data_IF_434813403361
#
_entry.id   IF_434813403361
#
_cell.length_a   1.000
_cell.length_b   1.000
_cell.length_c   1.000
_cell.angle_alpha   90.00
_cell.angle_beta   90.00
_cell.angle_gamma   90.00
#
_symmetry.space_group_name_H-M   'P 1'
#
loop_
_entity.id
_entity.type
_entity.pdbx_description
1 polymer ?
#
# COMPACT_ATOMS: atom_id res chain seq x y z
N UNK A 1 -18.40 35.88 5.61
CA UNK A 1 -18.20 35.50 7.08
C UNK A 1 -17.53 34.00 7.02
N UNK A 2 -16.62 34.00 6.62
CA UNK A 2 -16.16 32.52 6.33
C UNK A 2 -15.73 31.60 7.79
N UNK A 3 -16.64 30.63 8.07
CA UNK A 3 -16.78 29.46 9.28
C UNK A 3 -15.69 28.91 9.06
N UNK A 4 -14.42 29.55 9.88
CA UNK A 4 -13.40 28.37 9.33
C UNK A 4 -13.94 27.15 10.58
N UNK A 5 -13.73 26.45 9.71
CA UNK A 5 -14.31 24.71 10.19
C UNK A 5 -13.54 24.28 11.75
N UNK A 6 -13.71 24.75 12.91
CA UNK A 6 -13.25 24.08 13.74
C UNK A 6 -12.58 22.68 13.88
N UNK A 7 -11.05 22.89 14.24
CA UNK A 7 -10.52 21.34 14.02
C UNK A 7 -10.37 20.61 15.17
N UNK A 8 -11.82 19.47 15.04
CA UNK A 8 -12.09 19.01 16.22
C UNK A 8 -10.71 17.55 16.56
N UNK A 9 -9.93 17.51 15.47
CA UNK A 9 -8.70 16.21 16.06
C UNK A 9 -8.04 16.39 15.17
N UNK A 10 -6.67 16.44 15.68
CA UNK A 10 -4.83 16.59 14.79
C UNK A 10 -4.37 15.22 15.69
N UNK A 11 -3.64 14.90 14.57
CA UNK A 11 -2.46 13.62 15.02
C UNK A 11 -1.61 14.11 16.21
N UNK A 12 -1.11 13.90 16.24
CA UNK A 12 0.45 14.37 17.29
C UNK A 12 1.49 13.98 16.55
N UNK A 13 2.62 14.62 16.62
CA UNK A 13 4.05 14.96 15.69
C UNK A 13 4.94 13.17 16.11
N UNK A 14 4.63 12.45 17.01
CA UNK A 14 4.80 11.79 17.11
C UNK A 14 4.05 10.23 15.88
N UNK A 15 2.79 10.38 15.75
CA UNK A 15 1.98 9.81 15.24
C UNK A 15 2.07 10.13 13.55
N UNK A 16 2.42 11.40 13.06
CA UNK A 16 2.81 11.81 11.77
C UNK A 16 3.94 11.43 11.26
N UNK A 17 5.22 11.73 12.36
CA UNK A 17 6.52 11.18 11.80
C UNK A 17 6.67 9.49 11.71
N UNK A 18 5.60 8.35 12.33
CA UNK A 18 5.85 7.14 12.00
C UNK A 18 4.68 6.94 11.12
N UNK A 19 3.89 7.61 10.49
CA UNK A 19 2.84 7.49 9.47
C UNK A 19 3.66 6.30 8.50
N UNK A 20 3.21 5.60 7.89
CA UNK A 20 3.73 4.64 6.11
C UNK A 20 3.90 6.17 5.20
N UNK A 21 3.27 7.02 5.33
CA UNK A 21 3.28 7.94 4.60
C UNK A 21 4.19 9.13 4.71
N UNK A 22 4.42 9.36 5.44
CA UNK A 22 5.46 9.82 6.30
C UNK A 22 7.24 9.28 5.84
N UNK A 23 7.03 7.98 5.82
CA UNK A 23 7.89 6.98 4.78
C UNK A 23 7.68 6.93 3.42
N UNK A 24 7.00 6.91 3.37
CA UNK A 24 6.88 6.82 1.77
C UNK A 24 6.94 7.98 1.05
N UNK A 25 7.12 9.45 1.34
CA UNK A 25 7.23 10.82 0.93
C UNK A 25 8.67 11.08 1.24
N UNK A 26 9.72 10.73 2.33
CA UNK A 26 10.62 10.86 2.56
C UNK A 26 11.42 9.62 1.56
N UNK A 27 11.37 8.42 1.03
CA UNK A 27 11.66 7.61 0.13
C UNK A 27 11.31 8.18 -1.51
N UNK A 28 10.26 8.88 -1.35
CA UNK A 28 10.13 9.37 -2.88
C UNK A 28 11.24 10.94 -3.22
N UNK A 29 10.98 11.78 -2.22
CA UNK A 29 11.90 12.57 -1.81
C UNK A 29 13.65 12.51 -2.60
N UNK A 30 13.69 11.54 -1.37
CA UNK A 30 15.46 10.98 -2.10
C UNK A 30 15.33 10.30 -3.16
N UNK A 31 14.48 9.62 -3.39
CA UNK A 31 14.67 8.52 -5.08
C UNK A 31 14.56 10.14 -6.28
N UNK A 32 13.81 11.02 -6.25
CA UNK A 32 13.36 12.03 -7.42
C UNK A 32 13.94 13.41 -6.72
N UNK A 33 14.28 13.90 -5.79
CA UNK A 33 14.64 14.97 -5.82
C UNK A 33 13.62 16.07 -5.68
N UNK A 34 12.40 15.71 -5.52
CA UNK A 34 11.05 16.63 -5.12
C UNK A 34 10.84 17.15 -4.05
N UNK A 35 10.35 18.56 -3.79
CA UNK A 35 10.13 18.73 -2.30
C UNK A 35 8.29 18.14 -2.00
N UNK A 36 8.01 17.38 -1.11
CA UNK A 36 6.97 17.27 -0.83
C UNK A 36 6.01 17.91 0.45
N UNK A 37 6.26 18.19 0.95
CA UNK A 37 5.73 18.99 2.33
C UNK A 37 4.99 18.86 2.98
N UNK A 38 4.17 18.97 2.26
CA UNK A 38 2.21 18.13 2.58
C UNK A 38 1.55 17.73 1.49
N UNK A 39 0.55 17.15 2.50
CA UNK A 39 -0.56 16.09 1.39
C UNK A 39 -0.88 16.66 0.16
N UNK A 40 -1.54 18.15 -0.03
CA UNK A 40 -1.59 18.76 -1.25
C UNK A 40 -0.43 18.88 -2.17
N UNK A 41 0.84 18.68 -1.86
CA UNK A 41 1.64 18.78 -2.72
C UNK A 41 2.31 17.43 -3.76
N UNK A 42 1.88 16.34 -2.42
CA UNK A 42 2.38 14.93 -2.50
C UNK A 42 0.73 14.41 -3.93
N UNK A 43 -0.35 15.08 -3.60
CA UNK A 43 -1.38 14.87 -4.57
C UNK A 43 -0.80 15.28 -5.42
N UNK A 44 -0.83 16.85 -5.89
CA UNK A 44 -0.75 17.23 -7.15
C UNK A 44 0.35 16.59 -7.95
N UNK A 45 1.80 16.20 -6.74
CA UNK A 45 2.90 15.22 -7.92
C UNK A 45 2.44 14.17 -8.23
N UNK A 46 1.47 13.61 -7.37
CA UNK A 46 1.21 12.00 -7.86
C UNK A 46 -0.15 12.27 -9.07
N UNK A 47 -0.56 13.45 -9.43
CA UNK A 47 -1.34 13.33 -10.52
C UNK A 47 -0.52 14.27 -11.55
N UNK A 48 0.55 14.71 -11.47
CA UNK A 48 1.18 15.12 -12.59
C UNK A 48 1.93 14.27 -13.03
N UNK A 49 2.36 13.22 -12.13
CA UNK A 49 3.34 12.29 -12.23
C UNK A 49 3.21 10.83 -12.05
N UNK A 50 1.74 10.32 -12.67
CA UNK A 50 1.49 9.39 -12.24
C UNK A 50 2.39 7.73 -12.43
N UNK A 51 3.45 7.97 -13.17
CA UNK A 51 4.06 6.72 -13.62
C UNK A 51 5.24 6.54 -12.35
N UNK A 52 5.94 7.63 -12.27
CA UNK A 52 7.02 8.00 -11.27
C UNK A 52 5.92 7.80 -9.63
N UNK A 53 5.24 7.98 -9.81
CA UNK A 53 4.21 7.92 -8.30
C UNK A 53 4.06 6.35 -7.73
N UNK A 54 3.38 5.28 -8.94
CA UNK A 54 2.80 4.39 -9.12
C UNK A 54 4.41 3.01 -9.00
N UNK A 55 5.31 3.88 -9.24
CA UNK A 55 6.02 3.16 -9.47
C UNK A 55 7.39 2.97 -7.93
N UNK A 56 7.46 4.49 -7.10
CA UNK A 56 7.85 4.76 -5.90
C UNK A 56 6.93 3.57 -5.18
N UNK A 57 5.57 3.51 -5.59
CA UNK A 57 4.74 2.60 -4.30
C UNK A 57 4.68 1.32 -4.87
N UNK A 58 4.75 0.63 -5.75
CA UNK A 58 5.67 0.10 -6.23
C UNK A 58 6.30 -1.14 -5.42
N UNK A 59 7.54 -0.14 -5.13
CA UNK A 59 8.80 -0.33 -4.45
C UNK A 59 8.44 -0.40 -3.36
N UNK A 60 8.13 1.03 -2.65
CA UNK A 60 7.64 0.59 -1.37
C UNK A 60 6.98 -0.23 -0.74
N UNK A 61 5.70 -0.67 -1.21
CA UNK A 61 5.22 -1.94 -0.93
C UNK A 61 5.94 -3.32 -1.09
N UNK A 62 7.24 -3.15 -1.46
CA UNK A 62 8.25 -4.25 -1.59
C UNK A 62 7.45 -5.50 -2.33
N UNK A 63 7.15 -4.91 -3.48
CA UNK A 63 6.65 -5.57 -4.45
C UNK A 63 7.54 -6.92 -5.47
N UNK A 64 7.50 -7.29 -5.87
CA UNK A 64 8.86 -8.19 -6.82
C UNK A 64 9.30 -6.86 -7.71
N UNK A 65 10.89 -7.28 -8.09
CA UNK A 65 11.86 -6.24 -8.68
C UNK A 65 10.84 -6.41 -10.43
N UNK A 66 10.66 -5.44 -10.70
CA UNK A 66 10.80 -5.07 -11.92
C UNK A 66 11.60 -5.00 -13.19
N UNK A 67 11.54 -5.19 -14.22
CA UNK A 67 12.54 -5.15 -14.99
C UNK A 67 12.69 -3.86 -16.04
N UNK A 68 13.35 -2.71 -16.26
CA UNK A 68 13.69 -1.34 -16.40
C UNK A 68 13.06 -1.16 -17.48
N UNK A 69 12.43 -2.16 -18.81
CA UNK A 69 11.71 -1.91 -19.93
C UNK A 69 10.50 -2.44 -19.93
N UNK A 70 10.18 -3.20 -18.09
CA UNK A 70 8.63 -2.92 -18.39
C UNK A 70 7.75 -1.75 -18.14
N UNK A 71 6.72 -1.43 -19.06
CA UNK A 71 5.96 -0.62 -18.81
C UNK A 71 5.02 0.12 -17.62
N UNK A 72 5.09 1.19 -16.90
CA UNK A 72 4.30 1.62 -15.87
C UNK A 72 2.77 1.58 -16.30
N UNK A 73 2.52 2.05 -17.40
CA UNK A 73 1.09 1.95 -17.91
C UNK A 73 0.88 2.05 -19.31
N UNK A 74 0.06 1.49 -20.04
CA UNK A 74 -0.60 1.31 -21.53
C UNK A 74 -2.06 1.95 -21.22
N UNK A 75 -2.36 2.55 -22.20
CA UNK A 75 -3.42 3.16 -22.56
C UNK A 75 -3.57 4.46 -20.99
N UNK A 76 -2.91 4.99 -20.92
CA UNK A 76 -3.27 6.23 -19.52
C UNK A 76 -4.37 6.78 -19.92
N UNK A 77 -4.54 7.26 -20.92
CA UNK A 77 -5.77 8.33 -21.16
C UNK A 77 -7.13 7.68 -21.66
N UNK A 78 -7.28 6.60 -21.34
CA UNK A 78 -8.19 6.13 -21.36
C UNK A 78 -9.32 5.59 -20.28
N UNK A 79 -10.51 5.75 -19.85
CA UNK A 79 -11.31 5.23 -19.36
C UNK A 79 -12.85 4.67 -19.49
N UNK A 80 -12.88 3.14 -19.70
CA UNK A 80 -11.82 2.25 -19.20
C UNK A 80 -10.98 2.03 -20.36
N UNK A 81 -10.05 1.48 -19.92
CA UNK A 81 -8.99 1.00 -20.88
C UNK A 81 -7.87 0.95 -20.42
N UNK A 82 -7.39 2.17 -19.40
CA UNK A 82 -5.84 1.79 -18.45
C UNK A 82 -5.53 0.55 -18.26
N UNK A 83 -4.01 0.03 -18.54
CA UNK A 83 -4.14 -1.12 -18.05
C UNK A 83 -2.76 -0.34 -17.15
N UNK A 84 -2.32 -0.83 -15.49
CA UNK A 84 -1.49 -0.44 -14.98
C UNK A 84 -0.28 -1.66 -14.75
N UNK A 85 0.52 -1.39 -15.00
CA UNK A 85 1.88 -2.45 -14.87
C UNK A 85 1.59 -3.81 -15.58
N UNK A 86 1.38 -3.62 -17.04
CA UNK A 86 0.69 -4.24 -18.15
C UNK A 86 1.65 -5.95 -18.06
N UNK A 87 3.13 -5.66 -18.35
CA UNK A 87 4.07 -6.57 -18.36
C UNK A 87 4.62 -7.10 -17.10
N UNK A 88 3.75 -6.99 -15.70
CA UNK A 88 4.15 -7.13 -14.50
C UNK A 88 3.70 -8.58 -14.11
N UNK A 89 3.56 -9.44 -13.47
CA UNK A 89 2.89 -10.74 -12.93
C UNK A 89 3.43 -10.90 -11.34
N UNK A 90 2.21 -10.74 -10.32
CA UNK A 90 2.74 -10.57 -9.32
C UNK A 90 1.63 -12.05 -8.91
N UNK A 91 1.49 -12.61 -7.66
CA UNK A 91 0.59 -13.55 -7.12
C UNK A 91 0.43 -12.80 -5.89
N UNK A 92 -0.82 -11.92 -5.63
CA UNK A 92 -1.13 -11.34 -4.29
C UNK A 92 -1.57 -12.06 -3.22
N UNK A 93 -1.89 -13.47 -2.94
CA UNK A 93 -1.68 -13.98 -1.97
C UNK A 93 -1.00 -14.08 -1.43
N UNK A 94 0.21 -14.63 -2.28
CA UNK A 94 1.91 -14.65 -1.66
C UNK A 94 2.64 -13.62 -0.97
N UNK A 95 2.52 -12.41 -1.90
CA UNK A 95 2.50 -11.29 -1.28
C UNK A 95 1.55 -10.34 -0.21
N UNK A 96 0.55 -11.03 0.14
CA UNK A 96 -0.79 -10.68 1.32
C UNK A 96 -0.04 -12.27 2.35
N UNK A 97 0.67 -12.83 2.33
CA UNK A 97 1.63 -14.00 2.85
C UNK A 97 2.51 -13.52 3.80
N UNK A 98 3.04 -12.88 2.85
CA UNK A 98 4.93 -12.46 3.51
C UNK A 98 4.87 -12.78 5.03
N UNK A 99 4.06 -11.92 5.67
CA UNK A 99 4.17 -11.84 7.37
C UNK A 99 4.05 -13.34 7.88
N UNK A 100 4.79 -13.79 8.92
CA UNK A 100 4.61 -15.22 8.89
C UNK A 100 4.74 -15.25 10.97
N UNK A 101 5.04 -13.98 11.10
CA UNK A 101 4.83 -13.90 12.97
C UNK A 101 3.88 -14.50 13.56
N UNK A 102 4.04 -14.35 14.89
CA UNK A 102 2.34 -14.83 15.55
C UNK A 102 1.24 -13.78 15.91
N UNK A 103 1.87 -12.62 15.37
CA UNK A 103 1.01 -11.58 15.50
C UNK A 103 -0.09 -11.75 14.82
N UNK A 104 -1.14 -11.45 15.32
CA UNK A 104 -2.82 -11.86 14.99
C UNK A 104 -2.46 -11.27 13.24
N UNK A 105 -3.19 -12.02 12.76
CA UNK A 105 -3.54 -12.30 10.75
C UNK A 105 -5.43 -11.63 10.57
N UNK A 106 -5.98 -12.21 11.42
CA UNK A 106 -7.11 -12.28 11.55
C UNK A 106 -8.01 -12.13 12.84
N UNK A 107 -9.38 -11.52 13.33
CA UNK A 107 -9.95 -11.39 14.41
C UNK A 107 -11.15 -11.83 13.92
N UNK A 108 -11.92 -12.99 14.75
CA UNK A 108 -13.39 -12.90 14.37
C UNK A 108 -14.28 -12.33 15.85
N UNK A 109 -15.42 -11.79 15.85
CA UNK A 109 -15.74 -11.99 17.21
C UNK A 109 -17.47 -12.11 16.26
N UNK A 110 -18.10 -12.89 17.29
CA UNK A 110 -19.65 -13.16 16.86
C UNK A 110 -20.14 -12.19 18.25
N UNK A 111 -21.43 -11.59 18.05
CA UNK A 111 -22.25 -11.00 18.69
C UNK A 111 -22.27 -11.45 20.19
N UNK A 112 -22.13 -12.17 20.62
CA UNK A 112 -22.41 -13.33 22.24
C UNK A 112 -20.86 -13.90 22.25
N UNK A 113 -20.39 -14.86 22.24
CA UNK A 113 -19.76 -15.87 22.66
C UNK A 113 -18.33 -16.19 21.84
N UNK A 114 -18.01 -16.26 20.11
CA UNK A 114 -16.81 -16.57 19.76
C UNK A 114 -15.92 -15.32 19.66
N UNK A 115 -14.71 -15.39 20.23
CA UNK A 115 -13.44 -14.95 19.85
C UNK A 115 -12.50 -15.74 19.31
N UNK A 116 -12.40 -15.69 17.70
CA UNK A 116 -11.03 -16.61 17.29
C UNK A 116 -10.28 -15.59 16.90
N UNK A 117 -8.81 -15.75 16.85
CA UNK A 117 -7.88 -15.14 16.68
C UNK A 117 -6.77 -16.34 15.64
N UNK A 118 -6.85 -16.04 14.69
CA UNK A 118 -5.43 -16.13 13.55
C UNK A 118 -4.33 -15.59 13.57
N UNK A 119 -3.20 -16.13 13.57
CA UNK A 119 -2.34 -15.81 13.21
C UNK A 119 -1.47 -15.89 11.81
N UNK A 120 -0.65 -14.87 11.41
CA UNK A 120 0.03 -14.94 10.18
C UNK A 120 0.61 -16.36 10.00
N UNK A 121 1.12 -16.86 10.73
CA UNK A 121 2.19 -18.17 10.54
C UNK A 121 1.14 -18.91 10.09
N UNK A 122 -0.20 -19.05 11.29
CA UNK A 122 -1.40 -20.01 11.29
C UNK A 122 -2.26 -19.78 9.90
N UNK A 123 -2.52 -18.48 9.67
CA UNK A 123 -2.50 -18.30 8.20
C UNK A 123 -1.86 -18.60 6.83
N UNK A 124 -0.62 -18.88 7.55
CA UNK A 124 0.35 -19.39 6.00
C UNK A 124 0.15 -20.76 5.98
N UNK A 125 0.33 -21.29 7.05
CA UNK A 125 0.42 -22.98 7.28
C UNK A 125 -1.50 -23.37 6.47
N UNK A 126 -2.54 -23.20 6.90
CA UNK A 126 -3.83 -23.35 6.33
C UNK A 126 -3.94 -23.10 4.98
N UNK A 127 -3.12 -21.59 4.38
CA UNK A 127 -3.08 -21.81 3.00
C UNK A 127 -2.09 -22.73 1.98
N UNK A 128 -1.37 -23.20 2.69
CA UNK A 128 -0.27 -23.78 2.29
C UNK A 128 -0.86 -25.67 2.14
N UNK A 129 -1.63 -25.97 3.09
CA UNK A 129 -1.99 -27.19 3.24
C UNK A 129 -3.68 -27.03 2.53
N UNK A 130 -4.22 -26.00 2.00
CA UNK A 130 -5.12 -26.49 1.08
C UNK A 130 -4.64 -26.29 -0.71
N UNK A 131 -3.54 -25.30 -0.74
CA UNK A 131 -2.72 -25.35 -1.39
C UNK A 131 -2.32 -27.02 -2.50
N UNK A 132 -1.73 -27.75 -1.25
CA UNK A 132 -0.86 -28.71 -1.71
C UNK A 132 -2.04 -30.07 -2.41
N UNK A 133 -3.12 -29.48 -1.29
CA UNK A 133 -4.15 -30.26 -1.91
C UNK A 133 -5.21 -30.16 -3.04
N UNK A 134 -4.59 -29.43 -4.13
CA UNK A 134 -5.09 -29.12 -5.41
C UNK A 134 -4.41 -29.23 -6.44
#
# INVERSE_FOLDING_TARGET
MDSVSEILWQPSSSRIANAHITAFVRQVESRTGQSLPDYNAVHAWSVAQPCVFWECLWDFCGLPPRSPDERTVENRDHMPGARWFPDSRINFASHLLIQRADSPAMVFRSENIVRRVISHAELYGQVADIAAAL
#
